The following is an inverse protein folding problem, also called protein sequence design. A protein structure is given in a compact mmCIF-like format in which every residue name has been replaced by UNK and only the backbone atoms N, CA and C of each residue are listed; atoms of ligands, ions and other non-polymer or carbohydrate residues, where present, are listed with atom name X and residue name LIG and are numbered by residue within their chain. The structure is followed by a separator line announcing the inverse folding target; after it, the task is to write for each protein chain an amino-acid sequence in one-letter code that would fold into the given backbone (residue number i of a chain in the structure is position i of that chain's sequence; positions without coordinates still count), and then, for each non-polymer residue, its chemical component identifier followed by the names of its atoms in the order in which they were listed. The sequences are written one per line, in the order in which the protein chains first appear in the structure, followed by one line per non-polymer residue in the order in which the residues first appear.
data_IF_526668366392
#
_entry.id   IF_526668366392
#
_cell.length_a   1.000
_cell.length_b   1.000
_cell.length_c   1.000
_cell.angle_alpha   90.00
_cell.angle_beta   90.00
_cell.angle_gamma   90.00
#
_symmetry.space_group_name_H-M   'P 1'
#
loop_
_entity.id
_entity.type
_entity.pdbx_description
1 polymer ?
#
# COMPACT_ATOMS: atom_id res chain seq x y z
N UNK A 1 69.49 15.45 60.06
CA UNK A 1 68.73 15.56 58.75
C UNK A 1 66.96 15.95 59.65
N UNK A 2 67.27 17.41 59.69
CA UNK A 2 66.72 18.12 58.31
C UNK A 2 64.88 17.82 57.70
N UNK A 3 63.87 18.90 58.30
CA UNK A 3 62.31 18.75 57.90
C UNK A 3 62.18 18.75 56.60
N UNK A 4 60.86 18.26 56.35
CA UNK A 4 59.61 18.94 57.14
C UNK A 4 58.18 18.43 57.49
N UNK A 5 57.96 18.83 58.34
CA UNK A 5 56.35 18.72 58.99
C UNK A 5 55.40 19.51 57.83
N UNK A 6 54.68 18.70 56.96
CA UNK A 6 53.45 19.25 55.76
C UNK A 6 52.35 19.87 56.85
N UNK A 7 51.78 21.00 57.44
CA UNK A 7 51.06 21.53 57.48
C UNK A 7 50.06 21.59 56.91
N UNK A 8 48.60 20.79 56.62
CA UNK A 8 47.43 20.59 56.33
C UNK A 8 46.81 21.36 57.21
N UNK A 9 46.80 22.93 57.09
CA UNK A 9 45.87 23.56 58.24
C UNK A 9 44.92 24.40 57.00
N UNK A 10 44.07 23.59 56.32
CA UNK A 10 42.75 23.77 55.99
C UNK A 10 42.10 23.31 55.93
N UNK A 11 41.62 24.29 57.57
CA UNK A 11 40.40 24.12 58.38
C UNK A 11 39.44 24.65 57.40
N UNK A 12 38.42 24.19 56.68
CA UNK A 12 37.44 25.17 56.71
C UNK A 12 36.28 25.14 57.68
N UNK A 13 36.90 26.40 58.14
CA UNK A 13 36.11 27.08 58.91
C UNK A 13 34.40 27.06 58.61
N UNK A 14 33.61 26.15 59.07
CA UNK A 14 32.13 26.07 59.21
C UNK A 14 31.59 26.77 60.10
N UNK A 15 31.32 27.92 60.09
CA UNK A 15 30.80 28.89 60.79
C UNK A 15 29.38 27.72 60.65
N UNK A 16 28.93 27.74 62.06
CA UNK A 16 27.93 27.53 63.21
C UNK A 16 27.46 28.87 62.78
N UNK A 17 26.79 29.25 61.62
CA UNK A 17 25.62 30.21 61.10
C UNK A 17 24.42 29.39 61.46
N UNK A 18 23.66 29.77 62.24
CA UNK A 18 22.19 29.59 61.68
C UNK A 18 21.58 29.58 60.83
N UNK A 19 20.64 29.03 59.88
CA UNK A 19 19.94 29.41 58.87
C UNK A 19 19.23 30.73 59.28
N UNK A 20 19.25 31.52 58.43
CA UNK A 20 18.71 33.01 58.39
C UNK A 20 17.48 32.82 58.35
N UNK A 21 15.98 33.26 58.69
CA UNK A 21 15.02 33.07 58.65
C UNK A 21 14.57 33.74 57.13
N UNK A 22 14.93 34.28 56.59
CA UNK A 22 14.88 35.29 55.08
C UNK A 22 15.53 34.21 54.01
N UNK A 23 16.65 33.45 54.49
CA UNK A 23 16.91 32.56 53.47
C UNK A 23 16.30 31.32 52.91
N UNK A 24 16.23 30.77 54.76
CA UNK A 24 14.69 29.95 54.50
C UNK A 24 13.69 29.91 53.69
N UNK A 25 13.03 31.44 54.09
CA UNK A 25 11.96 31.83 53.05
C UNK A 25 12.33 31.88 50.94
N UNK A 26 13.11 32.22 51.22
CA UNK A 26 13.87 32.66 49.73
C UNK A 26 13.54 31.30 49.20
N UNK A 27 14.60 30.23 49.98
CA UNK A 27 14.76 29.03 49.24
C UNK A 27 13.12 28.02 48.70
N UNK A 28 12.46 27.84 49.80
CA UNK A 28 11.29 27.36 49.83
C UNK A 28 10.46 28.29 48.87
N UNK A 29 10.51 29.65 48.37
CA UNK A 29 9.80 30.26 47.80
C UNK A 29 10.21 29.94 46.29
N UNK A 30 11.74 29.65 45.95
CA UNK A 30 12.46 29.13 44.57
C UNK A 30 11.88 27.87 44.60
N UNK A 31 11.65 26.78 45.29
CA UNK A 31 11.68 25.42 45.36
C UNK A 31 10.13 25.64 44.83
N UNK A 32 9.25 26.10 45.19
CA UNK A 32 8.02 25.75 44.94
C UNK A 32 7.32 26.58 43.79
N UNK A 33 7.83 27.78 42.98
CA UNK A 33 8.00 27.82 41.44
C UNK A 33 8.45 26.63 40.93
N UNK A 34 9.45 26.21 41.37
CA UNK A 34 10.01 24.90 40.14
C UNK A 34 8.78 23.86 40.61
N UNK A 35 8.85 23.34 41.45
CA UNK A 35 7.23 22.29 41.80
C UNK A 35 6.29 22.76 41.40
N UNK A 36 5.87 24.14 41.21
CA UNK A 36 4.37 24.30 40.59
C UNK A 36 4.57 23.92 38.74
N UNK A 37 6.37 24.34 38.44
CA UNK A 37 6.21 24.55 37.05
C UNK A 37 6.24 23.26 36.77
N UNK A 38 7.24 22.57 37.19
CA UNK A 38 7.72 21.22 37.31
C UNK A 38 6.26 20.04 36.75
N UNK A 39 5.13 20.80 38.01
CA UNK A 39 3.99 19.71 37.83
C UNK A 39 3.34 19.92 36.40
N UNK A 40 3.13 21.00 36.13
CA UNK A 40 2.47 21.20 34.51
C UNK A 40 3.31 21.11 33.83
N UNK A 41 4.85 20.67 33.64
CA UNK A 41 5.54 20.22 32.72
C UNK A 41 4.76 18.67 32.59
N UNK A 42 5.18 18.11 33.70
CA UNK A 42 4.29 16.55 33.25
C UNK A 42 2.85 16.15 33.37
N UNK A 43 2.07 17.18 33.43
CA UNK A 43 0.91 16.98 32.75
C UNK A 43 1.11 17.27 31.59
N UNK A 44 1.26 18.05 31.00
CA UNK A 44 1.51 18.32 29.24
C UNK A 44 2.12 17.11 28.82
N UNK A 45 3.51 16.30 28.94
CA UNK A 45 4.03 15.29 29.04
C UNK A 45 3.00 14.14 28.85
N UNK A 46 2.16 13.83 30.04
CA UNK A 46 1.19 12.88 29.83
C UNK A 46 0.26 13.09 28.47
N UNK A 47 -0.24 14.39 28.67
CA UNK A 47 -1.12 14.53 27.46
C UNK A 47 -0.66 14.01 26.23
N UNK A 48 1.05 14.87 25.50
CA UNK A 48 1.43 14.70 24.05
C UNK A 48 1.58 12.66 24.43
N UNK A 49 2.07 12.62 25.56
CA UNK A 49 2.28 10.95 25.37
C UNK A 49 0.69 9.91 25.13
N UNK A 50 -0.08 10.28 25.60
CA UNK A 50 -1.27 9.64 25.66
C UNK A 50 -1.79 10.36 23.80
N UNK A 51 -1.56 11.56 23.48
CA UNK A 51 -1.67 11.18 21.91
C UNK A 51 -0.86 10.46 20.98
N UNK A 52 0.35 10.45 21.62
CA UNK A 52 1.21 9.94 20.94
C UNK A 52 0.64 8.54 20.58
N UNK A 53 0.52 8.07 21.63
CA UNK A 53 -0.17 6.63 21.99
C UNK A 53 -1.28 6.39 20.68
N UNK A 54 -2.38 7.05 20.98
CA UNK A 54 -3.79 7.02 19.96
C UNK A 54 -3.26 7.16 18.78
N UNK A 55 -2.31 7.38 18.28
CA UNK A 55 -1.86 8.02 16.94
C UNK A 55 -1.14 6.51 16.31
N UNK A 56 0.06 6.21 17.18
CA UNK A 56 0.78 4.84 17.28
C UNK A 56 -0.07 3.81 17.00
N UNK A 57 -1.28 3.55 17.63
CA UNK A 57 -2.40 2.34 18.17
C UNK A 57 -3.17 2.63 16.47
N UNK A 58 -3.51 3.59 16.28
CA UNK A 58 -4.40 3.66 14.98
C UNK A 58 -3.45 3.77 13.72
N UNK A 59 -2.37 3.87 13.49
CA UNK A 59 -1.31 3.74 12.36
C UNK A 59 -0.90 2.30 12.40
N UNK A 60 -0.60 1.43 13.21
CA UNK A 60 -0.60 0.33 13.77
C UNK A 60 -1.67 -0.65 13.16
N UNK A 61 -2.92 -0.32 13.74
CA UNK A 61 -3.85 -1.19 13.19
C UNK A 61 -4.66 -0.50 11.15
N UNK A 62 -3.83 0.47 10.45
CA UNK A 62 -4.23 0.30 9.56
C UNK A 62 -3.00 -0.18 9.00
N UNK A 63 -2.06 -0.19 9.40
CA UNK A 63 -0.69 -0.99 8.85
C UNK A 63 -0.90 -2.96 8.84
N UNK A 64 -1.62 -2.58 9.78
CA UNK A 64 -1.92 -4.61 9.85
C UNK A 64 -3.18 -4.92 8.78
N UNK A 65 -4.14 -3.60 9.12
CA UNK A 65 -5.01 -4.12 7.43
C UNK A 65 -4.45 -4.22 6.47
N UNK A 66 -3.66 -3.10 5.79
CA UNK A 66 -3.01 -3.18 4.79
C UNK A 66 -1.81 -4.27 4.51
N UNK A 67 -1.31 -4.89 5.42
CA UNK A 67 -0.58 -6.35 5.68
C UNK A 67 -1.01 -7.00 4.95
N UNK A 68 -2.59 -7.40 5.62
CA UNK A 68 -3.49 -8.66 5.12
C UNK A 68 -4.08 -8.34 3.92
N UNK A 69 -3.94 -7.17 3.47
CA UNK A 69 -4.46 -7.06 1.77
C UNK A 69 -3.40 -7.02 0.82
N UNK A 70 -2.16 -6.72 1.60
CA UNK A 70 -1.07 -7.15 0.55
C UNK A 70 -0.61 -8.99 0.01
N UNK A 71 -0.46 -9.49 1.59
CA UNK A 71 -0.91 -11.05 1.14
C UNK A 71 -2.31 -11.32 0.07
N UNK A 72 -3.08 -11.02 0.10
CA UNK A 72 -3.86 -11.37 -1.03
C UNK A 72 -3.52 -10.91 -2.09
N UNK A 73 -3.00 -9.48 -2.29
CA UNK A 73 -2.83 -8.97 -3.25
C UNK A 73 -1.76 -10.20 -4.17
N UNK A 74 -0.51 -10.48 -3.12
CA UNK A 74 0.18 -11.13 -4.22
C UNK A 74 -0.04 -12.46 -4.53
N UNK A 75 -0.76 -13.12 -4.33
CA UNK A 75 -0.90 -14.71 -4.99
C UNK A 75 -2.33 -14.21 -6.07
N UNK A 76 -3.15 -13.18 -6.17
CA UNK A 76 -3.63 -12.91 -7.20
C UNK A 76 -3.30 -12.94 -9.12
N UNK A 77 -2.06 -12.69 -8.73
CA UNK A 77 -1.43 -12.15 -10.03
C UNK A 77 -0.46 -12.88 -9.80
N UNK A 78 0.67 -13.92 -10.22
CA UNK A 78 1.55 -14.39 -10.91
C UNK A 78 1.41 -14.45 -12.44
N UNK A 79 0.57 -14.00 -13.03
CA UNK A 79 1.05 -13.97 -14.40
C UNK A 79 1.65 -12.03 -14.67
N UNK A 80 2.42 -12.35 -15.36
CA UNK A 80 2.88 -10.80 -15.75
C UNK A 80 1.94 -10.06 -16.49
N UNK A 81 1.68 -8.23 -16.46
CA UNK A 81 0.41 -8.37 -16.80
C UNK A 81 1.27 -7.72 -18.46
N UNK A 82 0.77 -8.32 -19.70
CA UNK A 82 1.13 -8.20 -20.39
C UNK A 82 0.10 -7.55 -21.48
N UNK A 83 0.79 -6.57 -22.10
CA UNK A 83 -0.24 -5.97 -23.25
C UNK A 83 0.27 -6.36 -24.78
N UNK A 84 -0.72 -6.30 -25.42
CA UNK A 84 -0.03 -7.25 -26.87
C UNK A 84 -1.64 -6.73 -27.78
N UNK A 85 -0.92 -6.60 -29.31
CA UNK A 85 -2.21 -6.45 -29.75
C UNK A 85 -2.78 -7.22 -30.65
N UNK A 86 -3.78 -7.86 -31.36
CA UNK A 86 -4.03 -8.89 -32.75
C UNK A 86 -2.86 -8.76 -33.86
N UNK A 87 -2.22 -9.12 -33.96
CA UNK A 87 -1.54 -9.12 -34.79
C UNK A 87 -2.15 -9.23 -36.43
N UNK A 88 -3.31 -10.13 -37.03
CA UNK A 88 -4.31 -10.32 -37.40
C UNK A 88 -5.78 -10.20 -36.71
N UNK A 89 -7.09 -9.93 -37.84
CA UNK A 89 -8.31 -9.87 -37.21
C UNK A 89 -8.54 -11.34 -36.90
N UNK A 90 -9.36 -11.29 -35.55
CA UNK A 90 -9.71 -12.22 -35.56
C UNK A 90 -11.61 -12.55 -35.76
N UNK A 91 -11.93 -12.94 -36.49
CA UNK A 91 -13.24 -13.88 -36.81
C UNK A 91 -14.04 -14.16 -35.41
N UNK A 92 -15.90 -13.93 -35.93
CA UNK A 92 -16.47 -14.37 -34.70
C UNK A 92 -16.26 -15.96 -34.61
N UNK A 93 -16.06 -16.24 -33.25
CA UNK A 93 -16.02 -17.43 -32.82
C UNK A 93 -14.09 -17.91 -33.44
N UNK A 94 -13.50 -17.03 -33.08
CA UNK A 94 -11.89 -17.38 -33.44
C UNK A 94 -11.65 -17.65 -32.18
N UNK A 95 -10.66 -18.97 -31.97
CA UNK A 95 -10.55 -19.51 -30.56
C UNK A 95 -8.75 -19.65 -30.90
N UNK A 96 -8.02 -19.43 -32.20
CA UNK A 96 -6.75 -19.27 -32.29
C UNK A 96 -6.27 -17.80 -32.60
N UNK A 97 -5.96 -16.98 -32.03
CA UNK A 97 -5.67 -15.52 -31.87
C UNK A 97 -3.62 -15.67 -32.39
N UNK A 98 -2.88 -14.69 -33.17
CA UNK A 98 -1.91 -14.25 -33.53
C UNK A 98 -1.90 -13.06 -32.87
N UNK A 99 -0.44 -12.85 -32.24
CA UNK A 99 -0.51 -11.46 -31.21
C UNK A 99 0.79 -10.71 -32.04
N UNK A 100 0.91 -9.51 -31.48
CA UNK A 100 2.14 -9.19 -31.92
C UNK A 100 2.37 -8.10 -30.98
N UNK A 101 3.66 -7.20 -30.78
CA UNK A 101 4.01 -6.33 -30.48
C UNK A 101 3.40 -5.16 -29.92
N UNK A 102 3.28 -3.90 -29.03
CA UNK A 102 2.84 -3.16 -29.28
C UNK A 102 3.80 -1.81 -29.50
N UNK A 103 4.16 -1.34 -30.59
CA UNK A 103 4.66 -0.12 -31.23
C UNK A 103 5.18 1.14 -30.53
N UNK A 104 6.66 1.70 -30.21
CA UNK A 104 5.69 3.10 -29.52
C UNK A 104 5.56 4.20 -30.23
N UNK A 105 4.88 4.93 -29.82
CA UNK A 105 3.78 6.23 -30.33
C UNK A 105 2.51 5.38 -31.37
N UNK A 106 2.20 3.76 -31.05
CA UNK A 106 1.00 3.42 -31.12
C UNK A 106 0.09 3.70 -30.43
N UNK A 107 -1.12 4.84 -31.04
CA UNK A 107 -1.75 5.68 -29.86
C UNK A 107 -2.72 4.31 -29.15
N UNK A 108 -2.96 5.03 -27.99
CA UNK A 108 -3.76 5.15 -27.01
C UNK A 108 -3.47 6.11 -25.78
N UNK A 109 -3.85 7.44 -26.76
CA UNK A 109 -3.17 8.37 -25.23
C UNK A 109 -3.49 8.42 -23.96
N UNK A 110 -4.47 7.65 -23.34
CA UNK A 110 -4.60 7.77 -21.94
C UNK A 110 -4.44 6.24 -21.33
N UNK A 111 -3.46 5.70 -21.88
CA UNK A 111 -3.01 4.19 -21.02
C UNK A 111 -1.47 4.55 -20.99
N UNK A 112 -1.60 4.68 -19.41
CA UNK A 112 0.11 4.32 -19.34
C UNK A 112 0.88 3.37 -19.35
N UNK A 113 1.78 3.97 -21.00
CA UNK A 113 2.61 2.99 -21.36
C UNK A 113 3.12 1.97 -20.51
N UNK A 114 3.34 0.58 -20.59
CA UNK A 114 3.81 -0.60 -19.49
C UNK A 114 5.32 0.05 -19.50
N UNK A 115 5.69 -0.43 -19.12
CA UNK A 115 7.72 -0.27 -18.51
C UNK A 115 8.23 -0.70 -19.43
N UNK A 116 7.94 -2.12 -20.35
CA UNK A 116 8.42 -2.96 -21.11
C UNK A 116 8.65 -2.27 -22.59
N UNK A 117 8.10 -0.47 -22.74
CA UNK A 117 7.88 -0.58 -24.02
C UNK A 117 8.76 1.30 -23.95
N UNK A 118 9.10 1.35 -22.86
CA UNK A 118 10.08 2.66 -22.71
C UNK A 118 11.63 2.66 -23.77
N UNK A 119 11.94 3.52 -24.22
CA UNK A 119 12.88 3.38 -25.14
C UNK A 119 13.92 3.77 -23.85
N UNK A 120 15.47 2.40 -24.06
CA UNK A 120 15.96 2.13 -22.60
C UNK A 120 15.22 1.45 -21.56
N UNK A 121 13.82 0.78 -21.62
CA UNK A 121 13.65 0.25 -20.80
C UNK A 121 14.24 -1.20 -20.32
N UNK A 122 13.75 -1.59 -18.62
CA UNK A 122 14.71 -2.85 -18.05
C UNK A 122 14.26 -4.00 -18.27
N UNK A 123 13.85 -4.10 -19.77
CA UNK A 123 12.90 -5.41 -20.05
C UNK A 123 12.82 -5.65 -21.65
N UNK A 124 13.53 -6.50 -21.96
CA UNK A 124 13.26 -6.91 -23.71
C UNK A 124 12.47 -7.90 -23.66
N UNK A 125 11.25 -7.60 -24.70
CA UNK A 125 10.60 -8.74 -24.90
C UNK A 125 11.00 -8.87 -26.44
N UNK A 126 10.82 -10.10 -26.32
CA UNK A 126 11.31 -10.97 -27.64
C UNK A 126 10.59 -11.76 -28.09
N UNK A 127 9.57 -12.21 -28.08
CA UNK A 127 8.15 -12.86 -28.52
C UNK A 127 6.99 -11.74 -28.34
N UNK A 128 5.86 -11.88 -28.67
CA UNK A 128 4.47 -11.19 -28.02
C UNK A 128 4.38 -12.36 -27.46
N UNK A 129 4.06 -13.56 -27.54
CA UNK A 129 3.47 -14.13 -25.98
C UNK A 129 4.36 -14.17 -25.17
N UNK A 130 5.83 -13.54 -25.12
CA UNK A 130 6.42 -13.50 -23.69
C UNK A 130 5.91 -13.26 -22.48
N UNK A 131 5.67 -13.47 -21.63
CA UNK A 131 4.86 -13.18 -19.96
C UNK A 131 3.57 -13.68 -20.29
N UNK A 132 2.95 -14.49 -21.27
CA UNK A 132 1.63 -15.46 -21.42
C UNK A 132 2.22 -16.42 -20.77
N UNK A 133 1.32 -16.93 -20.17
CA UNK A 133 1.21 -18.84 -19.81
C UNK A 133 0.00 -19.14 -19.77
N UNK A 134 -0.58 -20.46 -20.08
CA UNK A 134 -1.22 -21.36 -20.49
C UNK A 134 -1.84 -21.27 -18.75
N UNK A 135 -3.71 -20.86 -18.97
CA UNK A 135 -4.29 -20.62 -17.72
C UNK A 135 -4.46 -19.12 -17.48
N UNK A 136 -3.93 -18.23 -18.30
CA UNK A 136 -3.85 -16.87 -17.95
C UNK A 136 -5.56 -16.53 -18.57
N UNK A 137 -5.89 -15.52 -18.20
CA UNK A 137 -7.26 -14.78 -19.14
C UNK A 137 -6.38 -13.68 -19.03
N UNK A 138 -7.12 -13.09 -20.52
CA UNK A 138 -7.14 -12.31 -21.32
C UNK A 138 -8.61 -11.41 -21.53
N UNK A 139 -8.59 -10.22 -22.02
CA UNK A 139 -9.71 -9.34 -22.47
C UNK A 139 -8.81 -8.65 -23.31
N UNK A 140 -10.10 -9.02 -24.93
CA UNK A 140 -9.35 -8.54 -26.29
C UNK A 140 -10.54 -7.72 -26.33
N UNK A 141 -9.98 -6.25 -26.55
CA UNK A 141 -10.58 -4.61 -26.95
C UNK A 141 -11.73 -4.35 -25.68
N UNK A 142 -12.85 -4.13 -26.30
CA UNK A 142 -14.26 -3.95 -25.40
C UNK A 142 -14.93 -5.48 -24.62
N UNK A 143 -14.61 -6.81 -25.25
CA UNK A 143 -15.31 -7.97 -25.56
C UNK A 143 -16.01 -8.12 -23.54
N UNK A 144 -17.12 -8.75 -23.89
CA UNK A 144 -17.80 -8.85 -22.23
C UNK A 144 -16.73 -9.97 -21.90
N UNK A 145 -16.10 -10.15 -20.97
CA UNK A 145 -15.72 -11.06 -19.95
C UNK A 145 -14.33 -11.26 -20.39
N UNK A 146 -13.60 -12.50 -20.06
CA UNK A 146 -12.48 -12.59 -20.38
C UNK A 146 -12.32 -13.80 -21.47
N UNK A 147 -11.23 -14.27 -21.67
CA UNK A 147 -10.99 -15.61 -22.40
C UNK A 147 -9.37 -16.12 -21.82
N UNK A 148 -9.77 -17.43 -21.43
CA UNK A 148 -8.41 -18.20 -20.81
C UNK A 148 -7.82 -18.88 -22.28
N UNK A 149 -6.31 -18.79 -21.71
CA UNK A 149 -5.65 -19.26 -22.48
C UNK A 149 -5.29 -20.58 -22.81
N UNK A 150 -5.63 -21.81 -23.64
CA UNK A 150 -5.81 -23.13 -23.27
C UNK A 150 -4.29 -23.38 -23.94
N UNK A 151 -3.56 -22.43 -25.04
CA UNK A 151 -2.64 -23.06 -25.41
C UNK A 151 -1.75 -22.51 -26.07
N UNK A 152 -0.08 -22.27 -25.98
CA UNK A 152 0.23 -21.23 -26.54
C UNK A 152 1.53 -21.99 -27.70
N UNK A 153 2.10 -21.23 -28.53
CA UNK A 153 2.47 -21.80 -29.66
C UNK A 153 3.16 -20.90 -30.36
N UNK A 154 4.34 -20.59 -30.48
CA UNK A 154 5.21 -19.02 -31.30
C UNK A 154 4.78 -18.03 -30.81
N UNK A 155 4.16 -17.41 -31.92
CA UNK A 155 3.28 -15.57 -31.85
C UNK A 155 1.32 -15.79 -31.09
N UNK A 156 1.18 -17.59 -31.53
CA UNK A 156 -0.37 -17.30 -31.45
C UNK A 156 -0.39 -18.10 -30.05
N UNK A 157 -1.93 -17.96 -29.96
CA UNK A 157 -2.98 -18.09 -28.42
C UNK A 157 -4.13 -18.99 -28.50
N UNK A 158 -4.52 -20.17 -28.15
CA UNK A 158 -5.48 -20.47 -27.82
C UNK A 158 -6.13 -19.78 -26.86
N UNK A 159 -7.74 -19.91 -27.01
CA UNK A 159 -8.58 -19.41 -25.84
C UNK A 159 -9.75 -19.62 -26.03
N UNK A 160 -10.29 -20.03 -24.45
CA UNK A 160 -11.68 -20.38 -24.56
C UNK A 160 -12.69 -19.46 -23.53
N UNK A 161 -13.77 -19.22 -23.34
CA UNK A 161 -14.92 -19.29 -24.97
C UNK A 161 -13.96 -18.32 -26.31
N UNK A 162 -14.53 -18.43 -27.41
CA UNK A 162 -14.38 -17.96 -28.51
C UNK A 162 -14.24 -16.73 -28.50
N UNK A 163 -13.58 -16.27 -29.57
CA UNK A 163 -14.13 -14.22 -29.43
C UNK A 163 -15.18 -14.03 -29.96
N UNK A 164 -16.16 -12.97 -29.37
CA UNK A 164 -17.56 -12.55 -29.49
C UNK A 164 -17.36 -11.73 -30.67
N UNK A 165 -17.26 -11.79 -32.03
CA UNK A 165 -17.81 -10.62 -32.72
C UNK A 165 -16.70 -10.75 -33.68
N UNK A 166 -16.36 -9.95 -34.57
CA UNK A 166 -15.44 -9.45 -35.46
C UNK A 166 -14.25 -8.61 -34.54
N UNK A 167 -13.21 -8.89 -34.60
CA UNK A 167 -11.76 -7.67 -34.27
C UNK A 167 -10.78 -7.37 -34.97
N UNK A 168 -10.63 -6.30 -35.20
CA UNK A 168 -9.88 -6.38 -36.93
C UNK A 168 -8.51 -6.20 -36.36
N UNK A 169 -7.50 -6.17 -36.93
CA UNK A 169 -6.19 -6.26 -36.42
C UNK A 169 -5.77 -4.71 -35.77
N UNK A 170 -4.38 -5.01 -34.83
CA UNK A 170 -4.09 -3.44 -34.31
C UNK A 170 -5.51 -3.71 -32.62
N UNK A 171 -6.52 -4.69 -32.56
CA UNK A 171 -7.33 -4.71 -31.31
C UNK A 171 -6.02 -5.34 -30.14
N UNK A 172 -6.40 -4.29 -28.98
CA UNK A 172 -5.51 -4.53 -27.69
C UNK A 172 -5.67 -5.42 -27.12
N UNK A 173 -4.90 -6.61 -26.53
CA UNK A 173 -5.22 -7.87 -25.93
C UNK A 173 -4.51 -7.15 -24.25
N UNK A 174 -5.22 -7.60 -23.42
CA UNK A 174 -5.04 -7.58 -22.00
C UNK A 174 -4.91 -8.71 -21.67
N UNK A 175 -3.65 -8.27 -20.59
CA UNK A 175 -3.61 -9.88 -19.52
C UNK A 175 -4.40 -9.33 -18.40
N UNK A 176 -5.28 -10.75 -17.86
CA UNK A 176 -6.14 -10.54 -16.77
C UNK A 176 -5.52 -11.32 -15.91
N UNK A 177 -5.44 -11.03 -14.68
CA UNK A 177 -5.52 -12.22 -13.69
C UNK A 177 -5.72 -13.69 -13.32
N UNK A 178 -4.73 -14.33 -12.84
CA UNK A 178 -5.42 -15.61 -12.73
C UNK A 178 -7.00 -15.93 -11.51
N UNK A 179 -8.20 -15.59 -11.81
CA UNK A 179 -8.90 -16.02 -10.56
C UNK A 179 -8.51 -17.41 -10.52
N UNK A 180 -9.84 -17.45 -9.46
CA UNK A 180 -9.57 -19.18 -8.60
C UNK A 180 -10.31 -19.83 -8.83
N UNK A 181 -9.51 -21.32 -8.86
CA UNK A 181 -10.59 -22.44 -9.84
C UNK A 181 -11.79 -22.42 -9.56
N UNK A 182 -12.30 -22.11 -8.83
CA UNK A 182 -14.30 -22.20 -8.98
C UNK A 182 -14.92 -20.83 -9.73
N UNK A 183 -14.14 -19.74 -9.80
CA UNK A 183 -15.12 -18.52 -10.80
C UNK A 183 -14.31 -18.61 -12.55
N UNK A 184 -15.52 -18.85 -13.22
CA UNK A 184 -16.20 -19.18 -14.44
C UNK A 184 -16.28 -18.04 -15.39
N UNK A 185 -16.24 -16.71 -14.84
CA UNK A 185 -16.51 -16.16 -15.95
C UNK A 185 -15.42 -14.35 -15.82
N UNK A 186 -14.90 -14.60 -14.84
CA UNK A 186 -13.72 -13.63 -14.75
C UNK A 186 -14.36 -12.41 -14.43
N UNK A 187 -13.61 -11.28 -13.38
CA UNK A 187 -14.11 -10.15 -13.11
C UNK A 187 -13.64 -8.88 -14.00
N UNK A 188 -15.16 -8.18 -14.49
CA UNK A 188 -14.27 -6.86 -15.18
C UNK A 188 -14.02 -6.20 -14.83
N UNK A 189 -12.18 -5.59 -15.34
CA UNK A 189 -11.74 -4.36 -14.22
C UNK A 189 -10.94 -5.51 -13.78
N UNK A 190 -10.19 -6.21 -14.17
CA UNK A 190 -8.72 -6.17 -13.86
C UNK A 190 -8.42 -6.75 -12.12
N UNK A 191 -7.03 -6.55 -11.59
CA UNK A 191 -6.64 -6.64 -10.61
C UNK A 191 -7.36 -5.98 -9.61
N UNK A 192 -7.28 -4.32 -9.62
CA UNK A 192 -8.90 -3.90 -9.01
C UNK A 192 -9.69 -4.43 -8.73
N UNK A 193 -10.61 -4.65 -9.28
CA UNK A 193 -11.88 -5.35 -9.72
C UNK A 193 -12.02 -6.38 -8.71
N UNK A 194 -10.93 -7.22 -8.89
CA UNK A 194 -10.71 -8.51 -8.07
C UNK A 194 -10.39 -8.24 -6.93
N UNK A 195 -9.40 -7.88 -6.38
CA UNK A 195 -9.05 -7.82 -5.18
C UNK A 195 -9.76 -6.95 -4.58
N UNK A 196 -10.44 -6.06 -4.82
CA UNK A 196 -11.79 -5.32 -4.59
C UNK A 196 -12.53 -6.46 -3.40
N UNK A 197 -13.15 -7.32 -4.15
CA UNK A 197 -14.11 -8.38 -3.91
C UNK A 197 -13.48 -9.36 -2.50
N UNK A 198 -12.11 -9.18 -2.75
CA UNK A 198 -11.51 -10.10 -1.82
C UNK A 198 -11.18 -9.45 -0.57
N UNK A 199 -11.65 -8.05 -0.32
CA UNK A 199 -11.49 -7.32 0.53
C UNK A 199 -11.94 -7.86 2.07
N UNK A 200 -11.50 -7.99 2.81
CA UNK A 200 -12.08 -8.04 4.43
C UNK A 200 -13.10 -7.53 4.83
N UNK A 201 -14.32 -7.42 4.84
CA UNK A 201 -15.50 -6.20 4.63
C UNK A 201 -15.11 -5.91 6.25
N UNK A 202 -15.33 -4.26 6.15
CA UNK A 202 -15.26 -3.65 7.61
C UNK A 202 -16.64 -3.87 7.64
N UNK A 203 -17.08 -4.19 8.54
CA UNK A 203 -18.47 -3.88 9.54
C UNK A 203 -18.40 -3.26 10.91
N UNK A 204 -20.05 -3.22 11.33
CA UNK A 204 -19.77 -2.68 13.14
C UNK A 204 -19.12 -3.56 13.97
N UNK A 205 -19.07 -5.06 13.82
CA UNK A 205 -18.15 -5.81 14.41
C UNK A 205 -16.51 -6.10 14.56
N UNK A 206 -15.74 -5.48 13.40
CA UNK A 206 -14.54 -5.58 13.37
C UNK A 206 -14.04 -4.11 13.28
N UNK A 207 -14.82 -2.51 12.66
CA UNK A 207 -14.48 -1.81 12.56
C UNK A 207 -13.68 -0.66 13.61
N UNK A 208 -14.27 -1.14 14.43
CA UNK A 208 -14.48 -0.62 15.96
C UNK A 208 -13.65 -1.25 16.86
N UNK A 209 -12.38 -0.28 17.70
CA UNK A 209 -11.41 -0.49 18.28
C UNK A 209 -11.36 0.11 19.59
N UNK A 210 -11.25 -0.03 21.06
CA UNK A 210 -10.86 0.78 22.04
C UNK A 210 -9.60 0.87 21.98
N UNK A 211 -9.35 2.41 21.99
CA UNK A 211 -7.51 2.65 21.81
C UNK A 211 -7.55 3.20 23.21
N UNK A 212 -7.03 2.58 24.72
CA UNK A 212 -7.47 3.67 26.00
C UNK A 212 -8.55 3.66 26.42
N UNK A 213 -9.05 4.92 26.45
CA UNK A 213 -10.45 5.24 26.95
C UNK A 213 -11.16 5.96 25.84
N UNK A 214 -10.83 5.57 24.67
CA UNK A 214 -11.49 6.16 23.33
C UNK A 214 -12.00 5.06 22.39
N UNK A 215 -13.24 5.31 21.80
CA UNK A 215 -13.62 3.95 21.18
C UNK A 215 -13.24 4.73 19.71
N UNK A 216 -12.35 4.07 18.48
CA UNK A 216 -12.35 4.27 17.30
C UNK A 216 -12.46 3.44 16.29
N UNK A 217 -12.93 4.13 14.82
CA UNK A 217 -13.28 3.46 14.24
C UNK A 217 -12.56 3.69 12.74
N UNK A 218 -12.29 2.66 12.36
CA UNK A 218 -11.43 2.47 10.68
C UNK A 218 -12.61 1.95 10.31
N UNK A 219 -12.42 3.52 8.56
CA UNK A 219 -12.94 3.40 7.34
C UNK A 219 -12.05 3.12 6.77
N UNK A 220 -12.28 2.16 5.38
CA UNK A 220 -10.93 1.43 4.34
C UNK A 220 -12.37 1.59 3.06
N UNK A 221 -11.77 2.94 2.57
CA UNK A 221 -12.51 3.29 1.26
C UNK A 221 -11.61 2.51 0.08
N UNK A 222 -12.33 1.43 -0.80
CA UNK A 222 -11.61 1.21 -2.12
C UNK A 222 -11.86 1.90 -3.66
N UNK A 223 -11.24 2.36 -4.17
CA UNK A 223 -11.55 3.16 -5.61
C UNK A 223 -10.73 2.42 -6.84
N UNK A 224 -11.40 2.20 -7.52
CA UNK A 224 -10.70 1.50 -8.57
C UNK A 224 -10.01 2.68 -9.27
N UNK A 225 -8.93 2.00 -9.91
CA UNK A 225 -8.03 3.47 -10.95
C UNK A 225 -8.41 2.69 -12.37
N UNK A 226 -8.87 2.75 -13.11
CA UNK A 226 -9.73 2.22 -14.70
C UNK A 226 -8.21 2.41 -15.77
N UNK A 227 -6.71 3.08 -15.36
CA UNK A 227 -5.98 2.79 -15.70
C UNK A 227 -5.18 1.33 -16.40
N UNK A 228 -5.37 1.00 -17.59
CA UNK A 228 -4.60 -0.12 -18.10
C UNK A 228 -3.36 0.28 -17.76
N UNK A 229 -2.23 -1.22 -17.78
CA UNK A 229 -2.46 -2.10 -17.81
C UNK A 229 -2.94 -2.58 -16.30
N UNK A 230 -2.86 -2.22 -15.56
CA UNK A 230 -2.98 -2.99 -14.24
C UNK A 230 -3.98 -2.82 -13.59
N UNK A 231 -5.04 -1.71 -13.78
CA UNK A 231 -6.06 -1.21 -13.30
C UNK A 231 -5.67 -1.51 -11.39
N UNK A 232 -5.31 -0.31 -11.03
CA UNK A 232 -4.91 -0.60 -9.88
C UNK A 232 -6.00 0.02 -8.43
N UNK A 233 -5.73 -0.72 -7.20
CA UNK A 233 -7.03 -0.65 -6.54
C UNK A 233 -6.25 0.80 -5.13
N UNK A 234 -6.69 1.65 -5.18
CA UNK A 234 -6.46 2.86 -4.24
C UNK A 234 -6.76 2.69 -2.56
N UNK A 235 -6.48 2.55 -1.82
CA UNK A 235 -7.01 2.37 -0.53
C UNK A 235 -6.87 3.56 0.22
N UNK A 236 -8.25 4.08 0.58
CA UNK A 236 -8.26 5.44 1.35
C UNK A 236 -8.34 5.04 2.66
N UNK A 237 -7.50 5.26 4.04
CA UNK A 237 -7.82 4.77 5.27
C UNK A 237 -7.75 6.10 6.13
N UNK A 238 -9.12 5.90 7.06
CA UNK A 238 -8.77 7.21 8.24
C UNK A 238 -9.34 6.04 9.78
N UNK A 239 -8.84 6.46 10.79
CA UNK A 239 -9.29 6.05 11.72
C UNK A 239 -9.56 7.90 12.66
N UNK A 240 -10.88 7.06 13.37
CA UNK A 240 -11.91 8.05 14.08
C UNK A 240 -11.95 8.11 15.37
N UNK A 241 -12.11 9.03 16.01
CA UNK A 241 -12.15 8.84 17.44
C UNK A 241 -13.97 8.61 17.98
N UNK A 242 -14.26 9.30 19.04
CA UNK A 242 -15.99 9.34 19.30
C UNK A 242 -16.61 10.04 18.78
N UNK A 243 -15.89 11.37 18.81
CA UNK A 243 -15.46 12.92 18.41
C UNK A 243 -15.65 12.83 16.65
N UNK A 244 -16.04 11.99 16.08
CA UNK A 244 -15.22 12.28 14.58
C UNK A 244 -14.38 12.74 14.37
N UNK A 245 -13.41 12.88 14.85
CA UNK A 245 -12.57 13.61 14.73
C UNK A 245 -11.29 12.49 13.87
N UNK A 246 -10.53 13.14 12.98
CA UNK A 246 -9.28 12.49 12.31
C UNK A 246 -8.27 12.15 13.01
N UNK A 247 -7.73 11.02 13.85
CA UNK A 247 -6.64 10.64 14.45
C UNK A 247 -5.43 10.00 13.28
N UNK A 248 -5.53 8.90 12.73
CA UNK A 248 -5.06 8.65 11.43
C UNK A 248 -5.36 8.79 10.30
N UNK A 249 -4.92 8.76 9.53
CA UNK A 249 -5.12 8.69 7.47
C UNK A 249 -3.90 8.04 7.02
N UNK A 250 -4.03 7.33 6.17
CA UNK A 250 -2.97 6.79 4.81
C UNK A 250 -4.36 6.61 3.59
N UNK A 251 -3.32 7.41 2.51
CA UNK A 251 -3.88 7.03 1.00
C UNK A 251 -2.54 5.91 0.81
N UNK A 252 -3.00 5.17 -0.42
CA UNK A 252 -2.09 4.07 -1.15
C UNK A 252 -2.14 3.05 -2.04
N UNK A 253 -1.67 3.25 -2.85
CA UNK A 253 -2.35 2.37 -4.03
C UNK A 253 -1.76 1.06 -4.08
N UNK A 254 -2.58 0.08 -3.99
CA UNK A 254 -2.01 -1.52 -4.24
C UNK A 254 -1.50 -1.50 -5.53
N UNK A 255 -0.56 -2.10 -5.97
CA UNK A 255 0.06 -2.56 -7.19
C UNK A 255 0.03 -4.81 -7.37
N UNK A 256 -0.54 -5.12 -8.61
CA UNK A 256 -0.05 -6.05 -8.22
C UNK A 256 2.13 -6.62 -8.61
N UNK A 257 1.97 -7.44 -8.12
CA UNK A 257 3.54 -8.10 -8.02
C UNK A 257 4.06 -7.73 -9.39
N UNK A 258 3.44 -7.99 -10.76
CA UNK A 258 4.09 -7.77 -11.76
C UNK A 258 4.14 -6.70 -12.27
N UNK A 259 3.59 -5.87 -11.83
CA UNK A 259 3.96 -4.19 -12.38
C UNK A 259 5.79 -4.10 -11.77
N UNK A 260 6.55 -4.79 -10.97
CA UNK A 260 7.74 -5.21 -10.69
C UNK A 260 8.53 -5.85 -11.44
N UNK A 261 7.98 -6.96 -12.33
CA UNK A 261 8.30 -7.46 -12.95
C UNK A 261 8.38 -7.92 -14.68
N UNK A 262 9.65 -7.73 -15.02
CA UNK A 262 9.82 -8.19 -16.35
C UNK A 262 8.82 -9.16 -17.36
N UNK A 263 8.28 -8.82 -18.10
CA UNK A 263 7.62 -10.15 -18.88
C UNK A 263 8.61 -11.30 -19.12
#
# INVERSE_FOLDING_TARGET
MTHPKLYFHGLVQQRCQGFTLAEVLASILIVSLFTLAAMQAIVVAAFFQANARKFAEASNWIQDDLENIKIVAYDLCQAKFVQRKLATAANDNATTLTLALIQPGESDYDQAMPPEYRSEGACAVSSPTDGLRVGDRILIGSDSGTRKITAIAGDTITVTPAVQGYRGAGTRVYARCRIQPNETDGIDGGFAAYLQTLLPLLNSSNNSRPILNDTFTLTRTPTIRPQAPFQTLELAYSVRDSQNRTVAQLSTEVVPNAFFRCP
#
